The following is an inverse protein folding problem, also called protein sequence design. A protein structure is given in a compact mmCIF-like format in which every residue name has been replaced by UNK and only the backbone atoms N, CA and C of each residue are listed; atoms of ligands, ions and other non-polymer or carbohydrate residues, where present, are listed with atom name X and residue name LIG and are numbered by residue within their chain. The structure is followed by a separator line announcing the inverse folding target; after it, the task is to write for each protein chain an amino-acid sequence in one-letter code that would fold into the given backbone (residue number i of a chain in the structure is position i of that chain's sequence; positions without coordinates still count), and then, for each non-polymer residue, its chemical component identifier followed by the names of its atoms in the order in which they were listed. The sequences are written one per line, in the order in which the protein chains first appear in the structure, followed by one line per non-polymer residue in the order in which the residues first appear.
data_IF_125899719975
#
_entry.id   IF_125899719975
#
_cell.length_a   1.000
_cell.length_b   1.000
_cell.length_c   1.000
_cell.angle_alpha   90.00
_cell.angle_beta   90.00
_cell.angle_gamma   90.00
#
_symmetry.space_group_name_H-M   'P 1'
#
loop_
_entity.id
_entity.type
_entity.pdbx_description
1 polymer ?
#
# COMPACT_ATOMS: atom_id res chain seq x y z
N UNK A 1 -16.84 14.81 -7.51
CA UNK A 1 -17.88 13.29 -7.69
C UNK A 1 -17.61 13.28 -6.14
N UNK A 2 -18.49 12.64 -5.71
CA UNK A 2 -18.70 11.97 -3.97
C UNK A 2 -18.20 10.77 -4.35
N UNK A 3 -17.27 10.89 -2.83
CA UNK A 3 -16.87 9.16 -2.93
C UNK A 3 -17.98 8.22 -1.86
N UNK A 4 -18.30 7.34 -2.79
CA UNK A 4 -19.25 6.66 -2.40
C UNK A 4 -19.13 5.23 -2.00
N UNK A 5 -19.65 4.66 -0.88
CA UNK A 5 -19.47 3.33 -0.65
C UNK A 5 -19.52 1.97 -1.43
N UNK A 6 -18.61 1.04 -2.16
CA UNK A 6 -19.31 0.12 -3.00
C UNK A 6 -19.62 -1.47 -2.05
N UNK A 7 -19.08 -1.52 -1.34
CA UNK A 7 -18.86 -2.95 -0.52
C UNK A 7 -18.02 -2.51 1.26
N UNK A 8 -18.66 -3.29 2.02
CA UNK A 8 -18.02 -3.14 3.14
C UNK A 8 -18.02 -5.01 4.32
N UNK A 9 -16.81 -5.11 4.51
CA UNK A 9 -16.34 -6.37 4.75
C UNK A 9 -16.15 -5.92 6.13
N UNK A 10 -17.02 -6.85 7.65
CA UNK A 10 -16.79 -6.91 8.73
C UNK A 10 -16.20 -8.12 8.99
N UNK A 11 -15.23 -8.33 9.81
CA UNK A 11 -14.51 -9.31 10.52
C UNK A 11 -13.98 -8.65 12.09
N UNK A 12 -14.83 -9.72 12.99
CA UNK A 12 -14.46 -9.48 14.54
C UNK A 12 -13.11 -9.61 14.90
N UNK A 13 -12.01 -10.24 14.27
CA UNK A 13 -10.88 -9.91 14.73
C UNK A 13 -10.28 -8.81 14.03
N UNK A 14 -10.59 -7.87 13.05
CA UNK A 14 -9.58 -7.18 11.96
C UNK A 14 -10.50 -5.83 11.49
N UNK A 15 -11.64 -5.82 12.36
CA UNK A 15 -12.85 -4.78 11.92
C UNK A 15 -13.19 -4.30 10.80
N UNK A 16 -13.71 -3.19 10.65
CA UNK A 16 -14.69 -3.21 9.34
C UNK A 16 -13.48 -2.32 8.00
N UNK A 17 -13.39 -3.31 7.02
CA UNK A 17 -12.96 -2.77 6.32
C UNK A 17 -13.97 -2.26 4.65
N UNK A 18 -13.68 -1.01 4.27
CA UNK A 18 -15.23 -0.36 2.97
C UNK A 18 -14.12 -0.02 1.96
N UNK A 19 -14.75 -0.74 1.00
CA UNK A 19 -14.20 -0.25 -0.32
C UNK A 19 -15.24 0.55 -1.48
N UNK A 20 -14.48 1.62 -1.84
CA UNK A 20 -15.01 2.90 -2.43
C UNK A 20 -14.84 2.94 -3.86
N UNK A 21 -15.82 3.82 -4.39
CA UNK A 21 -15.85 4.14 -5.76
C UNK A 21 -14.74 4.77 -6.38
N UNK A 22 -13.73 5.27 -6.13
CA UNK A 22 -12.47 5.86 -6.32
C UNK A 22 -11.21 4.62 -6.44
N UNK A 23 -11.96 3.44 -5.68
CA UNK A 23 -10.84 2.63 -5.27
C UNK A 23 -10.32 2.28 -3.86
N UNK A 24 -10.46 3.04 -3.13
CA UNK A 24 -9.89 3.42 -2.12
C UNK A 24 -10.28 2.33 -1.28
N UNK A 25 -9.46 1.93 -0.33
CA UNK A 25 -10.25 0.90 0.94
C UNK A 25 -9.66 1.12 1.93
N UNK A 26 -10.58 1.26 3.23
CA UNK A 26 -10.82 2.26 4.73
C UNK A 26 -10.56 1.18 4.85
N UNK A 27 -9.99 0.94 6.46
CA UNK A 27 -10.39 0.28 7.66
C UNK A 27 -10.87 1.45 9.01
N UNK A 28 -11.76 0.73 9.58
CA UNK A 28 -11.80 0.80 10.71
C UNK A 28 -11.55 -0.33 12.09
N UNK A 29 -10.24 0.58 12.49
CA UNK A 29 -9.70 -0.68 13.63
C UNK A 29 -10.53 -0.30 15.21
N UNK A 30 -10.82 -1.59 15.88
CA UNK A 30 -11.76 -1.16 16.99
C UNK A 30 -12.81 0.04 16.66
N UNK A 31 -13.20 0.25 16.21
CA UNK A 31 -14.06 1.13 15.85
C UNK A 31 -13.29 3.18 16.33
N UNK A 32 -12.14 3.11 16.17
CA UNK A 32 -11.42 3.96 16.70
C UNK A 32 -11.13 5.14 15.59
N UNK A 33 -10.92 4.93 14.40
CA UNK A 33 -10.65 5.59 13.49
C UNK A 33 -10.34 4.92 12.12
N UNK A 34 -10.98 6.13 11.26
CA UNK A 34 -11.00 5.46 9.76
C UNK A 34 -9.14 5.54 9.33
N UNK A 35 -9.11 4.45 9.00
CA UNK A 35 -7.84 4.91 8.13
C UNK A 35 -7.70 4.61 6.71
N UNK A 36 -7.02 5.12 5.69
CA UNK A 36 -7.06 4.85 4.70
C UNK A 36 -6.21 3.85 4.33
N UNK A 37 -6.23 2.50 3.71
CA UNK A 37 -4.98 1.82 3.09
C UNK A 37 -4.14 1.82 2.00
N UNK A 38 -2.86 1.53 1.69
CA UNK A 38 -2.36 1.19 0.98
C UNK A 38 -3.23 0.70 -0.50
N UNK A 39 -2.79 1.31 -1.56
CA UNK A 39 -3.68 0.49 -3.08
C UNK A 39 -3.01 -0.69 -2.74
N UNK A 40 -3.29 -1.73 -2.93
CA UNK A 40 -3.35 -3.15 -3.26
C UNK A 40 -3.00 -3.23 -4.65
N UNK A 41 -2.08 -3.16 -5.16
CA UNK A 41 -1.73 -3.04 -6.82
C UNK A 41 -2.64 -4.40 -6.99
N UNK A 42 -3.14 -4.33 -8.13
CA UNK A 42 -4.03 -5.42 -8.75
C UNK A 42 -2.78 -6.03 -9.75
N UNK A 43 -2.72 -7.80 -9.94
CA UNK A 43 -2.38 -8.14 -11.09
C UNK A 43 -1.02 -9.19 -10.05
N UNK A 44 -0.20 -8.15 -9.40
CA UNK A 44 0.66 -9.07 -8.23
C UNK A 44 0.44 -9.77 -7.10
N UNK A 45 1.03 -11.42 -6.86
CA UNK A 45 0.54 -12.47 -6.04
C UNK A 45 0.84 -12.07 -4.75
N UNK A 46 0.97 -10.68 -4.45
CA UNK A 46 0.96 -10.17 -2.96
C UNK A 46 1.73 -8.93 -3.45
N UNK A 47 1.36 -8.14 -2.08
CA UNK A 47 1.90 -6.69 -2.00
C UNK A 47 3.26 -6.70 -1.58
N UNK A 48 3.50 -7.83 -1.06
CA UNK A 48 5.35 -7.63 -0.76
C UNK A 48 6.21 -7.56 -2.50
N UNK A 49 5.71 -8.60 -2.80
CA UNK A 49 6.46 -9.56 -4.45
C UNK A 49 5.96 -7.72 -5.68
N UNK A 50 5.05 -7.32 -4.97
CA UNK A 50 5.13 -5.59 -5.55
C UNK A 50 6.44 -4.58 -4.97
N UNK A 51 6.26 -4.53 -3.61
CA UNK A 51 7.09 -3.18 -2.99
C UNK A 51 8.58 -4.28 -3.67
N UNK A 52 9.04 -5.41 -3.25
CA UNK A 52 10.18 -6.17 -4.08
C UNK A 52 10.62 -5.95 -5.58
N UNK A 53 9.70 -5.60 -6.16
CA UNK A 53 9.80 -5.70 -7.60
C UNK A 53 10.61 -3.83 -7.98
N UNK A 54 8.97 -3.02 -7.47
CA UNK A 54 9.42 -1.72 -7.43
C UNK A 54 11.04 -1.52 -6.91
N UNK A 55 11.31 -2.20 -5.44
CA UNK A 55 12.61 -1.48 -4.99
C UNK A 55 13.84 -1.82 -5.70
N UNK A 56 13.62 -3.30 -6.47
CA UNK A 56 14.97 -3.79 -7.69
C UNK A 56 15.30 -2.79 -8.24
N UNK A 57 14.00 -2.57 -9.04
CA UNK A 57 13.74 -1.70 -10.74
C UNK A 57 14.59 -0.54 -10.12
N UNK A 58 14.20 -0.14 -9.09
CA UNK A 58 14.62 1.45 -8.61
C UNK A 58 16.52 1.26 -8.62
N UNK A 59 17.09 0.34 -7.91
CA UNK A 59 18.41 -0.54 -7.38
C UNK A 59 18.56 -0.58 -8.81
N UNK A 60 18.55 -1.38 -9.93
CA UNK A 60 19.13 -1.76 -10.85
C UNK A 60 19.30 -0.39 -11.79
N UNK A 61 18.26 0.33 -11.84
CA UNK A 61 18.11 1.59 -12.29
C UNK A 61 19.38 2.41 -11.82
N UNK A 62 19.87 2.48 -10.31
CA UNK A 62 20.67 3.53 -9.62
C UNK A 62 22.14 2.95 -10.47
N UNK A 63 22.33 1.54 -10.02
CA UNK A 63 23.33 0.89 -11.13
C UNK A 63 23.83 1.68 -12.32
N UNK A 64 22.92 1.54 -13.40
CA UNK A 64 23.21 2.16 -14.78
C UNK A 64 22.99 3.18 -14.77
N UNK A 65 22.62 4.37 -14.01
CA UNK A 65 22.30 5.67 -13.71
C UNK A 65 21.92 6.23 -12.70
N UNK A 66 22.83 7.61 -11.95
CA UNK A 66 22.58 8.10 -10.75
C UNK A 66 20.69 8.24 -10.55
N UNK A 67 19.90 7.79 -10.02
CA UNK A 67 18.49 8.35 -9.66
C UNK A 67 18.45 9.55 -9.39
N UNK A 68 17.32 10.33 -9.84
CA UNK A 68 16.87 11.81 -10.13
C UNK A 68 16.30 11.46 -8.13
N UNK A 69 16.18 12.63 -7.54
CA UNK A 69 15.57 13.26 -6.74
C UNK A 69 14.16 12.31 -5.92
N UNK A 70 13.56 12.60 -7.20
CA UNK A 70 12.45 11.99 -7.33
C UNK A 70 12.35 10.47 -7.27
N UNK A 71 12.74 9.83 -7.72
CA UNK A 71 13.15 8.60 -7.72
C UNK A 71 14.10 8.36 -6.63
N UNK A 72 14.79 9.00 -6.23
CA UNK A 72 15.64 8.56 -4.61
C UNK A 72 14.27 8.86 -3.93
N UNK A 73 13.68 9.54 -4.03
CA UNK A 73 12.22 9.84 -2.94
C UNK A 73 11.05 8.44 -2.99
N UNK A 74 10.82 7.95 -4.09
CA UNK A 74 10.21 7.30 -4.46
C UNK A 74 10.58 6.04 -3.70
N UNK A 75 12.19 5.53 -4.04
CA UNK A 75 12.64 4.13 -3.33
C UNK A 75 12.59 4.75 -1.71
N UNK A 76 12.62 5.79 -1.33
CA UNK A 76 12.68 6.04 0.25
C UNK A 76 11.29 5.57 0.43
N UNK A 77 10.35 5.71 -0.05
CA UNK A 77 8.95 5.57 0.18
C UNK A 77 8.21 4.24 -0.09
N UNK A 78 9.38 3.09 -0.56
CA UNK A 78 8.61 1.72 -1.13
C UNK A 78 9.28 1.03 -0.02
N UNK A 79 10.93 1.44 0.46
CA UNK A 79 11.36 1.05 1.26
C UNK A 79 10.43 0.98 3.21
N UNK A 80 9.89 2.46 3.00
CA UNK A 80 8.80 2.65 4.40
C UNK A 80 7.66 1.93 4.43
N UNK A 81 7.07 1.81 3.37
CA UNK A 81 6.22 0.93 3.09
C UNK A 81 6.67 -0.65 3.33
N UNK A 82 7.00 -1.21 2.85
CA UNK A 82 7.68 -2.55 2.53
C UNK A 82 8.20 -2.67 4.16
N UNK A 83 8.94 -2.17 5.11
CA UNK A 83 9.00 -2.10 6.66
C UNK A 83 7.46 -1.76 7.51
N UNK A 84 6.81 -1.38 7.03
CA UNK A 84 5.36 -1.36 7.73
C UNK A 84 4.59 -2.12 7.12
N UNK A 85 4.53 -2.87 6.08
CA UNK A 85 4.35 -4.60 5.43
C UNK A 85 4.65 -5.04 6.24
N UNK A 86 6.08 -5.40 6.60
CA UNK A 86 6.70 -6.27 7.33
C UNK A 86 6.24 -6.00 8.64
N UNK A 87 6.39 -4.92 9.27
CA UNK A 87 5.73 -5.14 10.68
C UNK A 87 4.39 -5.58 10.97
N UNK A 88 3.72 -5.60 9.74
CA UNK A 88 2.13 -5.78 10.12
C UNK A 88 1.88 -7.08 10.02
N UNK A 89 2.28 -7.67 9.26
CA UNK A 89 2.17 -9.54 9.19
C UNK A 89 3.04 -10.20 9.64
N UNK A 90 3.64 -9.39 10.97
CA UNK A 90 4.41 -10.31 11.97
C UNK A 90 3.36 -10.37 13.01
#
# INVERSE_FOLDING_TARGET
MDRQIIQICSSSDSGVFVLCSDGSIWNLWQGRKWRLLPEIPQGKPSYKAYLDECINDLRIKDRVRILSEDEKKELLDLLEQRKKYEFFIR
#
